data_IF_078422810577
#
_entry.id   IF_078422810577
#
_cell.length_a   1.000
_cell.length_b   1.000
_cell.length_c   1.000
_cell.angle_alpha   90.00
_cell.angle_beta   90.00
_cell.angle_gamma   90.00
#
_symmetry.space_group_name_H-M   'P 1'
#
loop_
_entity.id
_entity.type
_entity.pdbx_description
1 polymer ?
#
# COMPACT_ATOMS: atom_id res chain seq x y z
N UNK A 1 -30.94 -43.55 6.54
CA UNK A 1 -29.65 -44.03 6.52
C UNK A 1 -29.27 -44.40 5.13
N UNK A 2 -29.37 -43.59 3.98
CA UNK A 2 -28.59 -43.60 2.58
C UNK A 2 -27.93 -42.16 2.67
N UNK A 3 -27.41 -41.60 3.30
CA UNK A 3 -26.78 -40.36 3.27
C UNK A 3 -24.89 -40.62 3.76
N UNK A 4 -25.12 -41.02 4.23
CA UNK A 4 -23.14 -41.24 4.57
C UNK A 4 -22.01 -42.53 3.64
N UNK A 5 -23.03 -42.56 2.49
CA UNK A 5 -21.74 -43.42 1.41
C UNK A 5 -21.60 -42.50 -0.14
N UNK A 6 -22.12 -40.92 0.32
CA UNK A 6 -21.85 -40.38 -1.12
C UNK A 6 -20.66 -39.22 -1.13
N UNK A 7 -20.05 -39.07 0.05
CA UNK A 7 -19.29 -38.29 0.96
C UNK A 7 -17.86 -38.71 0.88
N UNK A 8 -17.58 -40.19 0.91
CA UNK A 8 -16.64 -40.98 0.34
C UNK A 8 -16.04 -40.61 -0.90
N UNK A 9 -16.47 -40.33 -2.13
CA UNK A 9 -16.16 -40.80 -3.18
C UNK A 9 -15.53 -39.60 -4.08
N UNK A 10 -15.97 -38.20 -3.98
CA UNK A 10 -15.67 -36.92 -4.33
C UNK A 10 -14.90 -36.15 -3.18
N UNK A 11 -13.53 -36.00 -2.99
CA UNK A 11 -12.59 -35.30 -2.01
C UNK A 11 -12.97 -34.10 -2.82
N UNK A 12 -14.01 -33.14 -2.37
CA UNK A 12 -14.25 -31.95 -2.91
C UNK A 12 -15.04 -30.96 -1.96
N UNK A 13 -13.99 -30.89 -0.83
CA UNK A 13 -14.82 -29.15 0.28
C UNK A 13 -13.67 -28.37 -0.21
N UNK A 14 -14.50 -27.40 -0.78
CA UNK A 14 -14.24 -26.21 -1.16
C UNK A 14 -13.51 -25.50 0.51
N UNK A 15 -12.85 -25.58 0.73
CA UNK A 15 -12.11 -24.65 1.30
C UNK A 15 -11.54 -22.97 0.67
N UNK A 16 -12.43 -22.26 0.65
CA UNK A 16 -11.95 -20.83 0.36
C UNK A 16 -11.44 -20.69 1.69
N UNK A 17 -10.22 -20.91 1.97
CA UNK A 17 -9.56 -20.57 2.94
C UNK A 17 -9.12 -19.27 2.03
N UNK A 18 -9.35 -17.80 2.28
CA UNK A 18 -8.29 -16.67 2.54
C UNK A 18 -7.14 -16.10 3.28
N UNK A 19 -6.23 -16.62 2.05
CA UNK A 19 -4.78 -17.06 2.27
C UNK A 19 -4.17 -15.44 3.28
N UNK A 20 -4.87 -14.92 4.41
CA UNK A 20 -4.55 -13.73 4.96
C UNK A 20 -4.98 -14.00 6.38
N UNK A 21 -5.84 -15.03 7.08
CA UNK A 21 -5.92 -15.54 8.23
C UNK A 21 -5.10 -16.68 8.95
N UNK A 22 -4.59 -15.80 9.69
CA UNK A 22 -3.46 -16.20 10.47
C UNK A 22 -1.85 -15.66 10.00
N UNK A 23 -1.60 -14.89 10.04
CA UNK A 23 -0.47 -14.39 10.38
C UNK A 23 0.10 -14.61 11.45
N UNK A 24 0.86 -15.95 11.86
CA UNK A 24 1.12 -16.32 13.39
C UNK A 24 2.01 -15.48 14.07
N UNK A 25 2.04 -14.53 14.81
CA UNK A 25 2.87 -13.56 15.38
C UNK A 25 2.78 -14.44 16.39
N UNK A 26 4.70 -14.66 16.32
CA UNK A 26 5.18 -15.33 17.84
C UNK A 26 5.10 -14.34 18.77
N UNK A 27 5.40 -14.77 19.50
CA UNK A 27 5.19 -14.44 20.84
C UNK A 27 7.00 -14.05 21.72
N UNK A 28 6.86 -12.78 22.59
CA UNK A 28 8.83 -12.83 22.57
C UNK A 28 9.30 -14.26 23.26
N UNK A 29 8.40 -14.75 24.29
CA UNK A 29 9.34 -15.88 24.44
C UNK A 29 9.36 -17.24 23.81
N UNK A 30 8.30 -17.02 22.39
CA UNK A 30 8.48 -18.32 21.68
C UNK A 30 9.77 -18.13 20.86
N UNK A 31 9.96 -16.43 20.28
CA UNK A 31 11.10 -15.57 19.62
C UNK A 31 12.86 -16.28 19.93
N UNK A 32 12.76 -16.29 22.18
CA UNK A 32 13.17 -16.71 22.54
C UNK A 32 14.31 -17.89 22.25
N UNK A 33 12.99 -18.82 22.34
CA UNK A 33 13.32 -20.28 22.29
C UNK A 33 13.57 -20.85 20.68
N UNK A 34 13.00 -19.95 19.43
CA UNK A 34 13.24 -20.48 18.13
C UNK A 34 14.65 -19.53 17.78
N UNK A 35 15.13 -18.54 18.39
CA UNK A 35 16.25 -17.60 18.16
C UNK A 35 16.77 -17.45 19.50
N UNK A 36 17.87 -18.35 19.87
CA UNK A 36 18.60 -17.80 21.16
C UNK A 36 19.37 -16.49 21.26
N UNK A 37 19.19 -15.96 20.00
CA UNK A 37 19.72 -14.35 19.74
C UNK A 37 19.08 -13.04 19.93
N UNK A 38 17.50 -13.27 19.85
CA UNK A 38 16.99 -12.47 19.44
C UNK A 38 17.15 -11.40 20.26
N UNK A 39 17.34 -11.09 21.70
CA UNK A 39 17.82 -9.95 22.02
C UNK A 39 19.20 -9.27 21.93
N UNK A 40 19.74 -10.22 21.26
CA UNK A 40 21.84 -9.90 20.62
C UNK A 40 20.60 -9.06 19.29
N UNK A 41 20.00 -9.88 18.30
CA UNK A 41 19.79 -8.99 17.45
C UNK A 41 18.89 -7.52 17.57
N UNK A 42 18.18 -7.47 18.11
CA UNK A 42 17.17 -6.54 18.99
C UNK A 42 18.84 -5.20 19.03
N UNK A 43 19.39 -5.83 20.54
CA UNK A 43 20.30 -4.71 20.71
C UNK A 43 21.40 -4.69 19.49
N UNK A 44 21.75 -5.04 18.96
CA UNK A 44 22.89 -5.00 17.43
C UNK A 44 21.60 -3.58 16.29
N UNK A 45 20.83 -4.33 16.21
CA UNK A 45 19.29 -3.61 15.37
C UNK A 45 19.65 -2.20 15.80
N UNK A 46 19.16 -1.78 17.03
CA UNK A 46 19.15 -0.40 17.75
C UNK A 46 20.63 0.18 17.94
N UNK A 47 21.55 -0.46 17.53
CA UNK A 47 22.99 0.44 17.58
C UNK A 47 23.46 0.54 16.01
N UNK A 48 22.99 -0.34 15.50
CA UNK A 48 23.51 -0.02 13.27
C UNK A 48 22.79 1.07 13.17
N UNK A 49 21.76 1.76 13.72
CA UNK A 49 20.89 3.05 13.26
C UNK A 49 22.09 4.09 14.08
N UNK A 50 22.84 3.96 14.52
CA UNK A 50 23.75 5.42 14.66
C UNK A 50 24.94 5.70 13.13
N UNK A 51 24.80 4.77 12.07
CA UNK A 51 26.10 5.21 11.52
C UNK A 51 25.38 4.35 9.95
N UNK A 52 24.83 5.33 9.48
CA UNK A 52 25.56 6.05 8.06
C UNK A 52 24.95 7.21 7.46
N UNK A 53 25.58 8.78 7.58
CA UNK A 53 24.74 9.80 7.32
C UNK A 53 24.54 9.75 6.08
N UNK A 54 23.72 9.13 5.01
CA UNK A 54 23.50 9.17 3.82
C UNK A 54 21.75 8.81 4.24
N UNK A 55 20.68 10.48 4.06
CA UNK A 55 19.75 11.11 4.27
C UNK A 55 18.97 9.59 4.92
N UNK A 56 18.54 9.64 5.70
CA UNK A 56 17.41 8.89 5.79
C UNK A 56 15.98 9.47 5.77
N UNK A 57 15.23 8.82 4.71
CA UNK A 57 14.13 9.29 4.37
C UNK A 57 13.17 9.78 5.34
N UNK A 58 12.54 11.30 5.09
CA UNK A 58 11.80 11.43 6.34
C UNK A 58 10.33 10.63 6.58
N UNK A 59 10.32 9.78 5.76
CA UNK A 59 8.86 9.27 6.66
C UNK A 59 9.57 8.10 7.59
N UNK A 60 10.94 7.81 7.40
CA UNK A 60 11.30 6.82 8.57
C UNK A 60 11.78 7.45 9.41
N UNK A 61 12.37 8.58 9.44
CA UNK A 61 13.11 9.41 10.56
C UNK A 61 11.72 10.19 11.48
N UNK A 62 10.52 10.18 10.58
CA UNK A 62 9.08 10.46 11.93
C UNK A 62 8.81 8.88 12.34
N UNK A 63 8.68 7.95 11.92
CA UNK A 63 8.57 6.63 12.41
C UNK A 63 9.16 6.38 13.20
N UNK A 64 11.01 6.49 13.44
CA UNK A 64 11.70 6.09 14.49
C UNK A 64 11.57 7.21 15.58
N UNK A 65 11.27 8.55 15.39
CA UNK A 65 11.40 9.81 16.22
C UNK A 65 9.94 9.30 17.14
N UNK A 66 8.84 8.61 16.80
CA UNK A 66 7.24 8.74 17.22
C UNK A 66 7.39 7.59 18.16
N UNK A 67 8.03 6.50 17.65
CA UNK A 67 8.05 4.95 18.13
C UNK A 67 9.66 4.50 19.09
N UNK A 68 10.19 5.72 19.45
CA UNK A 68 11.25 5.34 20.16
C UNK A 68 11.30 5.18 21.70
N UNK A 69 11.85 3.92 21.45
CA UNK A 69 12.08 2.65 22.26
C UNK A 69 10.21 1.62 22.70
N UNK A 70 9.74 1.93 21.60
CA UNK A 70 8.68 1.10 21.55
C UNK A 70 9.24 -0.52 21.16
N UNK A 71 8.52 -1.56 21.41
CA UNK A 71 9.44 -3.04 20.74
C UNK A 71 9.04 -3.20 19.89
N UNK A 72 9.74 -3.95 18.51
CA UNK A 72 9.26 -3.96 17.20
C UNK A 72 8.31 -4.77 16.98
N UNK A 73 8.32 -5.61 17.77
CA UNK A 73 7.06 -6.90 17.96
C UNK A 73 5.75 -6.05 18.18
N UNK A 74 5.75 -5.29 19.06
CA UNK A 74 4.24 -4.12 18.94
C UNK A 74 4.07 -3.53 18.20
N UNK A 75 5.31 -3.07 17.62
CA UNK A 75 4.83 -2.00 16.01
C UNK A 75 4.66 -2.92 14.95
N UNK A 76 4.94 -3.83 14.95
CA UNK A 76 4.37 -4.30 13.80
C UNK A 76 2.86 -5.38 14.00
N UNK A 77 2.88 -5.38 15.04
CA UNK A 77 1.36 -5.25 15.51
C UNK A 77 0.51 -4.50 15.04
N UNK A 78 0.62 -3.55 15.81
CA UNK A 78 0.17 -1.97 15.41
C UNK A 78 -0.23 -1.53 13.43
N UNK A 79 1.21 -1.93 13.01
CA UNK A 79 0.94 -1.62 11.38
C UNK A 79 -0.54 -2.89 10.79
N UNK A 80 -0.37 -3.78 11.68
CA UNK A 80 -2.14 -4.82 11.04
C UNK A 80 -2.97 -4.02 11.55
N UNK A 81 -3.03 -3.45 12.86
CA UNK A 81 -4.52 -2.98 13.48
C UNK A 81 -4.44 -1.00 12.83
N UNK A 82 -3.45 -0.75 12.27
CA UNK A 82 -3.91 0.92 11.37
C UNK A 82 -4.21 0.35 10.23
N UNK A 83 -3.95 -1.06 9.58
CA UNK A 83 -4.23 -0.75 7.94
C UNK A 83 -5.36 -0.49 7.75
N UNK A 84 -5.20 0.88 6.72
CA UNK A 84 -6.89 1.04 6.37
C UNK A 84 -7.47 0.32 5.30
N UNK A 85 -7.69 -1.31 5.64
CA UNK A 85 -8.10 -2.61 5.07
C UNK A 85 -9.52 -2.91 5.70
N UNK A 86 -9.49 -2.90 7.66
CA UNK A 86 -10.27 -3.37 8.17
C UNK A 86 -11.88 -3.20 7.67
N UNK A 87 -12.17 -2.86 7.17
CA UNK A 87 -13.45 -2.48 6.49
C UNK A 87 -13.61 -2.15 4.93
N UNK A 88 -14.15 -2.95 4.06
CA UNK A 88 -14.06 -2.76 2.32
C UNK A 88 -15.12 -1.85 2.39
N UNK A 89 -15.33 -0.70 3.29
CA UNK A 89 -16.65 0.98 3.23
C UNK A 89 -15.24 1.41 2.11
N UNK A 90 -15.81 2.10 1.78
CA UNK A 90 -15.51 3.38 0.58
C UNK A 90 -15.17 4.32 2.21
N UNK A 91 -13.96 4.85 2.04
CA UNK A 91 -14.00 5.95 2.93
C UNK A 91 -14.82 7.27 2.66
N UNK A 92 -15.56 6.77 4.05
CA UNK A 92 -16.18 7.93 4.14
C UNK A 92 -16.06 9.21 3.94
N UNK A 93 -14.73 9.32 4.34
CA UNK A 93 -13.78 10.66 4.36
C UNK A 93 -12.24 9.84 3.70
N UNK A 94 -12.06 11.19 2.76
CA UNK A 94 -10.58 10.79 2.63
C UNK A 94 -9.52 11.28 3.01
N UNK A 95 -10.05 12.70 4.01
CA UNK A 95 -8.76 12.73 4.87
C UNK A 95 -8.78 11.88 6.22
N UNK A 96 -10.12 11.08 6.96
CA UNK A 96 -9.48 10.21 7.37
C UNK A 96 -8.50 8.95 6.82
N UNK A 97 -8.76 8.64 5.57
CA UNK A 97 -8.07 7.56 5.31
C UNK A 97 -6.63 8.01 5.05
N UNK A 98 -6.36 9.17 4.52
CA UNK A 98 -4.81 9.42 4.47
C UNK A 98 -4.37 9.58 5.58
N UNK A 99 -4.99 10.37 6.64
CA UNK A 99 -4.01 9.84 7.97
C UNK A 99 -4.09 9.07 8.66
N UNK A 100 -4.84 7.54 7.96
CA UNK A 100 -3.94 6.56 8.69
C UNK A 100 -3.18 5.79 7.79
N UNK A 101 -3.36 6.18 6.08
CA UNK A 101 -2.41 5.81 5.39
C UNK A 101 -0.92 6.27 6.01
N UNK A 102 -0.50 7.61 5.82
CA UNK A 102 0.68 8.10 7.03
C UNK A 102 1.30 7.68 8.34
N UNK A 103 -0.39 7.30 9.55
CA UNK A 103 0.03 6.38 10.50
C UNK A 103 1.11 5.45 10.36
N UNK A 104 0.44 4.42 8.94
CA UNK A 104 1.02 3.29 8.41
C UNK A 104 2.31 3.05 7.89
N UNK A 105 2.52 4.00 7.33
CA UNK A 105 3.55 4.39 6.42
C UNK A 105 4.81 4.38 7.36
N UNK A 106 4.44 5.19 8.74
CA UNK A 106 5.68 5.07 9.71
C UNK A 106 5.83 3.87 10.65
N UNK A 107 5.26 2.70 10.01
CA UNK A 107 5.33 1.33 10.74
C UNK A 107 5.84 0.33 9.76
N UNK A 108 6.00 0.92 8.43
CA UNK A 108 6.36 -0.11 7.09
C UNK A 108 7.79 -0.31 7.29
N UNK A 109 8.26 0.37 8.16
CA UNK A 109 9.86 -0.23 8.72
C UNK A 109 9.98 -1.08 9.21
N UNK A 110 9.48 -0.58 10.79
CA UNK A 110 9.37 -1.65 12.28
C UNK A 110 8.80 -3.08 11.14
N UNK A 111 8.07 -2.94 10.58
CA UNK A 111 6.98 -4.39 9.97
C UNK A 111 8.00 -5.10 8.99
N UNK A 112 9.14 -4.56 7.85
CA UNK A 112 9.83 -5.37 7.46
C UNK A 112 10.87 -5.99 8.35
N UNK A 113 11.28 -5.18 9.00
CA UNK A 113 12.40 -5.07 10.09
C UNK A 113 12.26 -6.87 10.67
N UNK A 114 10.88 -6.58 11.79
CA UNK A 114 10.48 -7.70 12.48
C UNK A 114 10.32 -9.17 11.50
N UNK A 115 9.95 -8.74 10.47
CA UNK A 115 9.61 -10.01 9.61
C UNK A 115 11.12 -10.88 9.13
N UNK A 116 12.03 -9.81 8.95
CA UNK A 116 13.29 -10.34 8.90
C UNK A 116 13.80 -11.14 10.11
N UNK A 117 13.17 -10.49 10.71
CA UNK A 117 13.81 -10.58 12.36
C UNK A 117 13.57 -12.24 12.39
N UNK A 118 12.50 -12.08 12.30
CA UNK A 118 11.47 -13.86 12.78
C UNK A 118 11.56 -14.87 11.65
N UNK A 119 11.81 -14.73 10.57
CA UNK A 119 12.22 -15.79 9.23
C UNK A 119 13.23 -15.38 8.55
N UNK A 120 13.83 -14.91 9.27
CA UNK A 120 15.33 -14.35 8.14
C UNK A 120 15.23 -13.89 6.33
N UNK A 121 14.43 -13.50 6.82
CA UNK A 121 13.73 -13.02 4.97
C UNK A 121 12.33 -11.92 5.23
N UNK A 122 11.88 -11.45 4.73
CA UNK A 122 10.82 -10.43 3.93
C UNK A 122 9.72 -11.39 2.98
N UNK A 123 8.61 -11.75 3.07
CA UNK A 123 7.79 -13.51 2.29
C UNK A 123 6.66 -12.28 1.85
N UNK A 124 6.69 -11.44 2.28
CA UNK A 124 4.98 -10.30 1.96
C UNK A 124 5.35 -9.89 0.30
N UNK A 125 4.28 -10.06 -0.14
CA UNK A 125 3.60 -9.78 -1.81
C UNK A 125 3.36 -8.72 -1.82
N UNK A 126 3.24 -7.74 -1.49
CA UNK A 126 1.81 -6.99 -1.21
C UNK A 126 2.10 -6.40 0.11
N UNK A 127 2.26 -4.65 0.11
CA UNK A 127 2.18 -3.78 1.61
C UNK A 127 1.28 -2.77 1.34
N UNK A 128 -0.35 -2.97 1.20
CA UNK A 128 -1.37 -2.50 1.30
C UNK A 128 -1.49 -1.11 1.24
N UNK A 129 -0.66 -0.78 2.54
CA UNK A 129 -0.35 0.65 3.02
C UNK A 129 0.23 1.42 1.89
N UNK A 130 1.19 0.65 1.13
CA UNK A 130 2.06 1.46 0.00
C UNK A 130 1.19 1.66 -1.37
N UNK A 131 0.40 0.63 -1.69
CA UNK A 131 -0.25 0.93 -2.47
C UNK A 131 -1.54 2.07 -2.45
N UNK A 132 -1.86 2.20 -1.09
CA UNK A 132 -3.04 3.20 -1.11
C UNK A 132 -2.37 4.32 -0.82
N UNK A 133 -1.12 4.64 -0.59
CA UNK A 133 -0.55 5.96 -0.33
C UNK A 133 0.11 6.28 -1.71
N UNK A 134 0.58 5.15 -2.75
CA UNK A 134 0.15 5.72 -4.51
C UNK A 134 -0.88 6.16 -4.84
N UNK A 135 -1.96 5.39 -4.57
CA UNK A 135 -3.30 5.65 -5.49
C UNK A 135 -3.49 7.17 -4.45
N UNK A 136 -3.42 7.62 -3.18
CA UNK A 136 -4.04 8.69 -2.82
C UNK A 136 -3.45 10.10 -3.07
N UNK A 137 -2.08 9.96 -3.09
CA UNK A 137 -1.01 10.77 -3.35
C UNK A 137 -0.89 11.24 -4.69
N UNK A 138 -1.09 10.34 -5.72
CA UNK A 138 -1.72 10.21 -7.12
C UNK A 138 -2.90 11.22 -7.74
N UNK A 139 -3.71 11.08 -6.97
CA UNK A 139 -5.22 11.55 -7.35
C UNK A 139 -5.36 13.08 -6.44
N UNK A 140 -4.22 13.30 -5.24
CA UNK A 140 -4.43 14.80 -4.39
C UNK A 140 -3.48 15.71 -5.36
N UNK A 141 -2.73 15.07 -6.30
CA UNK A 141 -1.17 15.72 -6.89
C UNK A 141 -0.42 16.33 -5.89
N UNK A 142 -0.32 14.81 -5.11
CA UNK A 142 0.54 15.90 -3.73
C UNK A 142 1.79 15.13 -4.44
N UNK A 143 2.94 15.45 -5.64
CA UNK A 143 3.76 14.97 -6.04
C UNK A 143 5.07 14.91 -4.73
N UNK A 144 5.01 15.95 -3.62
CA UNK A 144 5.58 15.89 -2.55
C UNK A 144 5.74 14.58 -1.60
N UNK A 145 4.74 14.07 -1.04
CA UNK A 145 4.42 12.98 -0.60
C UNK A 145 4.74 11.92 -1.16
N UNK A 146 4.23 11.71 -2.88
CA UNK A 146 5.17 10.39 -3.55
C UNK A 146 7.02 11.04 -3.79
N UNK A 147 7.35 11.69 -3.91
CA UNK A 147 8.81 11.81 -3.62
C UNK A 147 9.31 10.84 -2.50
N UNK A 148 8.52 11.77 -0.83
CA UNK A 148 8.76 11.23 0.05
C UNK A 148 8.63 9.61 0.39
N UNK A 149 7.54 9.22 -0.70
CA UNK A 149 7.51 7.70 -0.85
C UNK A 149 8.32 7.06 -0.79
N UNK A 150 8.83 7.42 -2.42
CA UNK A 150 9.79 6.85 -3.40
C UNK A 150 11.47 6.79 -2.51
N UNK A 151 11.48 7.85 -1.90
CA UNK A 151 12.83 7.65 -0.76
C UNK A 151 12.82 6.47 0.15
N UNK A 152 11.57 6.44 0.72
CA UNK A 152 11.49 5.22 1.46
C UNK A 152 11.66 4.11 0.83
N UNK A 153 10.80 3.65 -0.42
CA UNK A 153 11.04 2.67 -1.12
C UNK A 153 12.64 2.32 -1.63
N UNK A 154 13.22 3.47 -1.73
CA UNK A 154 15.00 2.82 -2.15
C UNK A 154 15.60 2.57 -0.87
N UNK A 155 15.25 3.04 0.29
CA UNK A 155 15.77 2.95 1.60
C UNK A 155 15.26 2.00 2.05
N UNK A 156 14.52 0.93 2.00
CA UNK A 156 13.96 -0.21 1.95
C UNK A 156 14.05 -1.49 0.75
N UNK A 157 15.58 -2.02 0.39
CA UNK A 157 15.61 -2.64 -0.58
C UNK A 157 14.10 -3.56 -1.17
N UNK A 158 13.59 -4.44 0.09
CA UNK A 158 12.72 -5.22 0.17
C UNK A 158 11.14 -4.82 -0.85
N UNK A 159 11.22 -2.94 -0.57
CA UNK A 159 10.02 -2.29 -1.26
C UNK A 159 10.21 -2.42 -2.62
N UNK A 160 11.56 -2.43 -3.48
CA UNK A 160 11.86 -1.54 -4.69
C UNK A 160 11.00 -2.24 -5.77
N UNK A 161 10.06 -3.30 -5.20
CA UNK A 161 9.21 -3.26 -6.65
C UNK A 161 8.29 -2.59 -6.66
N UNK A 162 7.64 -1.78 -5.94
CA UNK A 162 6.56 -0.69 -5.76
C UNK A 162 7.72 0.69 -6.64
N UNK A 163 8.45 0.86 -7.24
CA UNK A 163 9.30 1.85 -7.41
C UNK A 163 8.45 2.58 -8.57
N UNK A 164 8.56 1.00 -9.60
CA UNK A 164 7.52 1.53 -11.31
C UNK A 164 6.28 2.32 -10.57
N UNK A 165 5.58 1.73 -9.78
CA UNK A 165 4.35 2.36 -9.82
C UNK A 165 4.37 3.66 -8.88
N UNK A 166 5.56 4.06 -8.27
CA UNK A 166 5.80 5.71 -7.43
C UNK A 166 6.10 6.38 -8.72
N UNK A 167 6.89 6.07 -9.43
CA UNK A 167 7.19 6.97 -10.52
C UNK A 167 6.30 7.55 -11.94
N UNK A 168 5.17 6.29 -11.87
CA UNK A 168 4.04 6.71 -12.79
C UNK A 168 3.26 7.46 -12.18
N UNK A 169 3.14 7.55 -10.90
CA UNK A 169 2.11 8.26 -9.77
C UNK A 169 2.99 9.83 -10.19
N UNK A 170 3.87 9.67 -9.82
CA UNK A 170 4.32 11.01 -9.71
C UNK A 170 4.34 12.02 -11.28
N UNK A 171 4.65 10.97 -12.53
CA UNK A 171 4.33 11.63 -13.67
C UNK A 171 2.71 11.90 -13.71
N UNK A 172 1.76 11.02 -13.17
CA UNK A 172 0.21 11.36 -13.14
C UNK A 172 0.06 12.56 -12.51
N UNK A 173 0.81 12.85 -11.31
CA UNK A 173 0.73 14.03 -10.46
C UNK A 173 0.54 15.75 -11.36
N UNK A 174 1.58 15.60 -12.05
CA UNK A 174 2.21 16.40 -13.07
C UNK A 174 1.23 16.91 -13.97
N UNK A 175 0.30 15.77 -14.65
CA UNK A 175 -0.64 15.61 -15.55
C UNK A 175 -1.98 15.75 -14.82
N UNK A 176 -2.39 15.54 -14.05
CA UNK A 176 -3.41 15.77 -13.21
C UNK A 176 -4.21 16.75 -13.64
N UNK A 177 -3.78 18.78 -13.31
CA UNK A 177 -4.69 19.49 -13.70
C UNK A 177 -4.88 19.83 -14.93
N UNK A 178 -4.09 19.22 -16.02
CA UNK A 178 -4.46 19.13 -17.68
C UNK A 178 -4.85 18.20 -17.88
N UNK A 179 -5.57 16.60 -17.15
CA UNK A 179 -6.46 16.07 -17.09
C UNK A 179 -7.31 16.62 -16.88
N UNK A 180 -7.82 17.16 -15.69
CA UNK A 180 -9.30 17.18 -15.54
C UNK A 180 -9.69 18.82 -16.08
N UNK A 181 -8.71 19.54 -16.20
CA UNK A 181 -9.38 21.17 -16.97
C UNK A 181 -9.41 20.26 -18.44
N UNK A 182 -9.18 19.24 -19.05
CA UNK A 182 -9.13 18.84 -20.33
C UNK A 182 -10.88 17.63 -20.33
N UNK A 183 -11.18 17.36 -18.59
CA UNK A 183 -11.84 16.26 -18.61
C UNK A 183 -13.68 17.77 -18.81
N UNK A 184 -13.32 18.73 -18.08
CA UNK A 184 -13.68 20.01 -17.61
C UNK A 184 -14.64 20.88 -19.34
N UNK A 185 -13.53 20.82 -20.06
CA UNK A 185 -13.87 21.42 -20.96
C UNK A 185 -14.74 20.47 -21.81
N UNK A 186 -14.45 19.28 -21.76
CA UNK A 186 -15.75 18.40 -22.52
C UNK A 186 -16.52 17.31 -22.09
N UNK A 187 -17.67 17.70 -22.25
CA UNK A 187 -18.78 17.35 -21.25
C UNK A 187 -18.72 15.48 -21.77
N UNK A 188 -18.50 14.60 -21.18
CA UNK A 188 -18.04 13.33 -21.23
C UNK A 188 -17.38 12.75 -22.03
N UNK A 189 -15.74 13.03 -21.44
CA UNK A 189 -14.41 13.20 -22.03
C UNK A 189 -14.72 10.93 -22.44
N UNK A 190 -14.20 10.15 -23.03
CA UNK A 190 -13.83 8.98 -23.34
C UNK A 190 -12.65 8.36 -23.91
N UNK A 191 -11.87 7.53 -23.40
CA UNK A 191 -10.75 6.87 -23.75
C UNK A 191 -9.90 7.36 -24.98
N UNK A 192 -10.69 7.63 -25.79
CA UNK A 192 -10.46 7.57 -27.17
C UNK A 192 -9.51 9.24 -26.94
N UNK A 193 -10.51 10.18 -26.39
CA UNK A 193 -10.70 11.64 -26.75
C UNK A 193 -9.08 11.59 -25.76
N UNK A 194 -8.35 11.09 -24.28
CA UNK A 194 -7.57 10.84 -23.55
C UNK A 194 -7.06 10.50 -24.91
N UNK A 195 -6.44 9.56 -25.53
CA UNK A 195 -5.48 9.02 -26.52
C UNK A 195 -5.42 9.98 -28.11
N UNK A 196 -6.19 10.46 -28.15
CA UNK A 196 -6.11 11.97 -28.86
C UNK A 196 -5.24 13.23 -28.26
N UNK A 197 -5.62 13.50 -27.10
CA UNK A 197 -5.03 14.26 -26.19
C UNK A 197 -3.53 14.17 -25.75
N UNK A 198 -3.73 13.06 -25.60
CA UNK A 198 -2.32 12.40 -24.40
C UNK A 198 -1.82 11.37 -25.21
N UNK A 199 -1.39 11.12 -26.53
CA UNK A 199 -1.21 10.25 -27.10
C UNK A 199 0.05 9.88 -26.29
N UNK A 200 0.46 9.74 -25.71
CA UNK A 200 2.12 8.69 -25.08
C UNK A 200 1.84 8.44 -23.56
N UNK A 201 0.45 8.93 -22.55
CA UNK A 201 0.56 8.62 -21.38
C UNK A 201 -0.76 7.53 -21.32
N UNK A 202 -1.47 7.44 -22.55
CA UNK A 202 -2.54 6.65 -22.29
C UNK A 202 -2.50 5.50 -21.20
N UNK A 203 -1.55 4.83 -20.77
CA UNK A 203 -0.93 3.51 -20.07
C UNK A 203 -0.93 4.46 -18.67
N UNK A 204 -0.81 5.30 -18.46
CA UNK A 204 -0.86 6.17 -16.74
C UNK A 204 -2.00 6.31 -16.34
N UNK A 205 -2.49 6.96 -17.46
CA UNK A 205 -3.89 7.52 -17.57
C UNK A 205 -5.11 6.94 -17.17
N UNK A 206 -5.04 5.79 -17.91
CA UNK A 206 -6.24 4.47 -17.53
C UNK A 206 -6.43 3.85 -16.80
N UNK A 207 -5.33 3.30 -15.80
CA UNK A 207 -5.00 3.17 -14.19
C UNK A 207 -5.91 4.18 -13.77
N UNK A 208 -5.40 5.48 -13.46
CA UNK A 208 -5.79 6.49 -12.83
C UNK A 208 -7.04 6.96 -12.32
N UNK A 209 -7.94 7.03 -14.32
CA UNK A 209 -9.05 7.47 -14.26
C UNK A 209 -10.36 6.40 -13.20
N UNK A 210 -9.51 5.43 -13.09
CA UNK A 210 -10.48 4.28 -12.62
C UNK A 210 -10.22 4.47 -10.76
N UNK A 211 -8.91 5.09 -10.30
CA UNK A 211 -8.99 5.52 -8.88
C UNK A 211 -9.63 7.07 -8.77
N UNK A 212 -9.36 7.93 -9.80
CA UNK A 212 -10.25 9.30 -9.75
C UNK A 212 -11.68 9.14 -9.75
N UNK A 213 -12.55 7.65 -10.45
CA UNK A 213 -13.60 7.58 -9.91
C UNK A 213 -14.11 6.95 -8.97
N UNK A 214 -12.50 6.01 -8.38
CA UNK A 214 -13.36 5.03 -6.68
C UNK A 214 -13.42 6.22 -5.59
N UNK A 215 -12.61 7.43 -5.82
CA UNK A 215 -12.26 8.71 -5.01
C UNK A 215 -13.63 9.29 -5.19
N UNK A 216 -15.01 9.41 -5.93
CA UNK A 216 -15.86 10.54 -6.57
C UNK A 216 -15.26 11.88 -6.66
N UNK A 217 -13.82 11.71 -7.51
CA UNK A 217 -13.87 13.05 -7.92
C UNK A 217 -14.20 13.02 -9.06
N UNK A 218 -14.14 11.66 -10.25
CA UNK A 218 -14.86 11.57 -11.35
C UNK A 218 -16.11 11.01 -11.50
N UNK A 219 -16.83 11.49 -12.19
CA UNK A 219 -18.41 10.42 -12.42
C UNK A 219 -18.08 9.78 -13.70
N UNK A 220 -18.37 8.05 -13.60
CA UNK A 220 -17.79 7.66 -14.42
C UNK A 220 -19.12 6.76 -15.05
N UNK A 221 -19.43 7.03 -16.34
CA UNK A 221 -20.89 6.37 -16.71
C UNK A 221 -20.93 5.62 -17.92
N UNK A 222 -20.91 4.40 -17.85
CA UNK A 222 -20.98 3.54 -18.99
C UNK A 222 -22.09 3.38 -19.87
N UNK A 223 -22.05 3.68 -21.50
CA UNK A 223 -23.19 3.86 -22.11
C UNK A 223 -22.91 2.60 -23.35
N UNK A 224 -23.44 1.49 -23.46
CA UNK A 224 -22.69 0.34 -24.15
C UNK A 224 -21.14 -0.11 -23.84
N UNK A 225 -20.46 0.04 -24.75
CA UNK A 225 -19.25 -0.45 -24.70
C UNK A 225 -18.20 0.70 -24.02
N UNK A 226 -18.86 2.17 -24.81
CA UNK A 226 -17.80 3.01 -23.95
C UNK A 226 -18.01 3.60 -22.57
N UNK A 227 -17.46 3.77 -21.68
CA UNK A 227 -17.12 4.76 -20.44
C UNK A 227 -16.82 6.24 -21.04
N UNK A 228 -17.73 6.90 -20.50
CA UNK A 228 -17.82 8.43 -20.12
C UNK A 228 -17.18 8.82 -18.73
N UNK A 229 -16.45 10.10 -18.65
CA UNK A 229 -15.71 10.73 -17.67
C UNK A 229 -16.14 12.07 -17.37
N UNK A 230 -16.72 12.78 -16.06
CA UNK A 230 -17.19 14.04 -15.86
C UNK A 230 -16.75 14.51 -14.98
N UNK A 231 -16.36 15.82 -14.34
CA UNK A 231 -15.86 15.89 -12.66
C UNK A 231 -17.57 15.78 -12.10
N UNK A 232 -16.95 14.66 -10.77
CA UNK A 232 -18.19 14.58 -9.46
C UNK A 232 -18.44 15.81 -9.52
#
# INVERSE_FOLDING_TARGET
MLKNILSSIFGLTKTNQNPFEESYIFSEEELKDIDPFYEIKQIVYQKNYASDKLSIPKIIFEGRNKYNGEKLADLHSRYFQTMPVKDGLKPFNLNSFILQIEKSLLLVEPMVQYEKLCWNNFHIKSVPVIEHAIECFQILADSQKIVELKEMLEYIPELNFYLDDAQRAEKFCFMLPSLLDFIKSKQGATIRDFAEKFPNHLEIIKPSLYYLAKYDILKKKKVGRYNFYEIA
#
